data_IF_202666334496
#
_entry.id   IF_202666334496
#
_cell.length_a   1.000
_cell.length_b   1.000
_cell.length_c   1.000
_cell.angle_alpha   90.00
_cell.angle_beta   90.00
_cell.angle_gamma   90.00
#
_symmetry.space_group_name_H-M   'P 1'
#
loop_
_entity.id
_entity.type
_entity.pdbx_description
1 polymer ?
#
# COMPACT_ATOMS: atom_id res chain seq x y z
N UNK A 1 -26.09 4.50 -27.70
CA UNK A 1 -24.73 5.10 -28.82
C UNK A 1 -23.54 4.50 -28.23
N UNK A 2 -23.16 3.90 -29.36
CA UNK A 2 -21.30 2.96 -28.91
C UNK A 2 -20.83 3.93 -28.40
N UNK A 3 -20.14 3.99 -27.74
CA UNK A 3 -19.03 5.26 -26.78
C UNK A 3 -18.05 4.63 -27.08
N UNK A 4 -17.35 5.41 -28.08
CA UNK A 4 -15.91 4.85 -28.43
C UNK A 4 -14.73 4.85 -27.23
N UNK A 5 -14.46 3.55 -27.25
CA UNK A 5 -13.95 3.56 -25.89
C UNK A 5 -12.73 3.81 -25.77
N UNK A 6 -11.63 4.25 -26.93
CA UNK A 6 -10.48 5.41 -27.15
C UNK A 6 -11.00 6.59 -25.89
N UNK A 7 -11.44 7.40 -26.22
CA UNK A 7 -12.25 8.89 -25.69
C UNK A 7 -12.17 8.48 -24.18
N UNK A 8 -12.73 7.22 -23.59
CA UNK A 8 -12.75 7.09 -22.33
C UNK A 8 -11.26 6.82 -21.57
N UNK A 9 -10.61 6.57 -22.74
CA UNK A 9 -9.09 6.17 -22.01
C UNK A 9 -8.31 7.70 -22.32
N UNK A 10 -8.48 8.48 -23.50
CA UNK A 10 -8.41 9.68 -23.28
C UNK A 10 -8.70 10.38 -22.20
N UNK A 11 -9.72 10.77 -21.84
CA UNK A 11 -10.58 11.37 -20.67
C UNK A 11 -9.84 11.16 -18.80
N UNK A 12 -10.25 9.52 -19.08
CA UNK A 12 -9.17 8.58 -17.67
C UNK A 12 -7.41 9.65 -17.62
N UNK A 13 -6.91 9.41 -19.00
CA UNK A 13 -5.74 9.75 -18.96
C UNK A 13 -5.73 11.85 -18.66
N UNK A 14 -6.60 12.56 -19.25
CA UNK A 14 -6.68 14.10 -18.51
C UNK A 14 -6.75 13.96 -17.52
N UNK A 15 -7.97 13.16 -16.48
CA UNK A 15 -8.54 13.42 -15.31
C UNK A 15 -7.23 13.06 -14.05
N UNK A 16 -6.37 12.07 -14.57
CA UNK A 16 -4.66 12.35 -13.80
C UNK A 16 -4.11 13.38 -13.70
N UNK A 17 -3.84 13.64 -15.32
CA UNK A 17 -3.19 14.63 -15.54
C UNK A 17 -3.55 15.77 -14.92
N UNK A 18 -4.62 16.24 -14.80
CA UNK A 18 -5.13 17.40 -14.24
C UNK A 18 -4.71 17.28 -13.13
N UNK A 19 -5.33 16.62 -12.10
CA UNK A 19 -5.12 15.99 -10.92
C UNK A 19 -3.78 16.66 -10.26
N UNK A 20 -2.92 15.29 -11.04
CA UNK A 20 -1.26 15.97 -11.02
C UNK A 20 -0.83 17.18 -11.18
N UNK A 21 -1.67 18.26 -11.54
CA UNK A 21 -1.08 19.38 -11.86
C UNK A 21 -1.84 20.09 -11.41
N UNK A 22 -3.01 20.38 -9.99
CA UNK A 22 -3.30 20.99 -9.56
C UNK A 22 -4.80 20.91 -10.00
N UNK A 23 -4.99 20.76 -11.26
CA UNK A 23 -6.42 21.54 -12.33
C UNK A 23 -7.62 21.35 -11.79
N UNK A 24 -8.12 21.43 -10.64
CA UNK A 24 -9.03 21.04 -9.93
C UNK A 24 -10.29 20.91 -10.42
N UNK A 25 -11.21 22.14 -11.10
CA UNK A 25 -12.34 22.63 -12.29
C UNK A 25 -12.15 21.54 -13.32
N UNK A 26 -10.69 21.21 -14.42
CA UNK A 26 -10.74 20.48 -14.89
C UNK A 26 -10.54 18.82 -14.42
N UNK A 27 -9.97 18.66 -13.38
CA UNK A 27 -9.87 17.18 -13.28
C UNK A 27 -11.82 16.95 -12.35
N UNK A 28 -12.50 17.81 -12.26
CA UNK A 28 -13.79 17.61 -12.25
C UNK A 28 -14.66 17.16 -13.19
N UNK A 29 -14.21 18.14 -13.79
CA UNK A 29 -15.05 18.20 -15.02
C UNK A 29 -14.69 16.48 -15.73
N UNK A 30 -13.39 15.96 -16.19
CA UNK A 30 -13.40 14.82 -16.86
C UNK A 30 -13.74 13.81 -15.95
N UNK A 31 -13.81 14.19 -15.09
CA UNK A 31 -14.86 12.70 -13.56
C UNK A 31 -16.08 12.84 -13.82
N UNK A 32 -16.53 13.52 -14.33
CA UNK A 32 -18.15 13.71 -14.61
C UNK A 32 -18.66 13.50 -15.57
N UNK A 33 -17.74 13.84 -17.02
CA UNK A 33 -17.70 13.44 -18.53
C UNK A 33 -18.16 11.87 -18.23
N UNK A 34 -16.58 10.93 -17.52
CA UNK A 34 -16.68 10.01 -17.47
C UNK A 34 -17.56 9.05 -17.06
N UNK A 35 -18.85 9.91 -15.88
CA UNK A 35 -19.55 9.51 -14.88
C UNK A 35 -20.89 9.29 -15.93
N UNK A 36 -21.26 10.47 -16.59
CA UNK A 36 -22.24 10.60 -17.53
C UNK A 36 -22.14 9.74 -18.69
N UNK A 37 -20.79 9.10 -18.96
CA UNK A 37 -20.86 8.08 -20.02
C UNK A 37 -21.05 6.98 -19.47
N UNK A 38 -21.13 6.28 -18.20
CA UNK A 38 -21.39 5.20 -17.56
C UNK A 38 -19.89 4.47 -16.86
N UNK A 39 -18.77 5.11 -17.40
CA UNK A 39 -17.72 4.73 -16.87
C UNK A 39 -16.71 5.42 -15.41
N UNK A 40 -18.05 5.60 -14.29
CA UNK A 40 -17.84 5.77 -13.20
C UNK A 40 -16.97 4.85 -12.31
N UNK A 41 -16.40 3.41 -12.54
CA UNK A 41 -15.71 2.38 -12.28
C UNK A 41 -14.08 3.22 -12.68
N UNK A 42 -14.43 3.16 -14.12
CA UNK A 42 -12.40 3.95 -14.68
C UNK A 42 -12.61 5.31 -13.77
N UNK A 43 -13.12 5.90 -13.47
CA UNK A 43 -13.29 7.36 -13.43
C UNK A 43 -12.34 7.45 -11.78
N UNK A 44 -13.19 6.78 -10.77
CA UNK A 44 -12.88 6.51 -9.50
C UNK A 44 -11.85 5.68 -9.11
N UNK A 45 -11.44 4.29 -9.93
CA UNK A 45 -10.38 3.57 -9.50
C UNK A 45 -9.15 4.40 -10.03
N UNK A 46 -9.27 5.26 -11.67
CA UNK A 46 -8.26 6.29 -11.52
C UNK A 46 -7.99 7.35 -10.90
N UNK A 47 -9.10 7.66 -9.67
CA UNK A 47 -8.70 8.90 -8.89
C UNK A 47 -7.91 8.13 -7.59
N UNK A 48 -7.77 6.53 -6.94
CA UNK A 48 -6.92 6.09 -6.51
C UNK A 48 -5.67 5.33 -6.66
N UNK A 49 -5.70 5.22 -8.05
CA UNK A 49 -4.44 5.29 -8.45
C UNK A 49 -3.70 6.36 -8.25
N UNK A 50 -4.25 7.83 -8.55
CA UNK A 50 -3.32 8.83 -9.08
C UNK A 50 -3.27 9.27 -7.41
N UNK A 51 -3.89 9.05 -6.56
CA UNK A 51 -3.90 8.94 -5.26
C UNK A 51 -2.44 8.62 -4.71
N UNK A 52 -2.03 7.18 -5.54
CA UNK A 52 -0.80 6.95 -4.61
C UNK A 52 0.32 7.33 -5.77
N UNK A 53 0.43 7.18 -6.49
CA UNK A 53 1.02 7.49 -7.90
C UNK A 53 1.63 8.96 -7.52
N UNK A 54 0.81 9.82 -7.85
CA UNK A 54 0.83 11.52 -7.76
C UNK A 54 1.10 11.99 -6.18
N UNK A 55 0.68 11.87 -5.43
CA UNK A 55 0.83 12.43 -3.66
C UNK A 55 1.49 10.90 -2.71
N UNK A 56 0.73 10.03 -2.28
CA UNK A 56 1.52 8.65 -1.88
C UNK A 56 2.39 9.52 -0.38
N UNK A 57 2.94 8.95 -0.33
CA UNK A 57 4.18 9.34 1.23
C UNK A 57 4.53 10.98 1.29
N UNK A 58 3.80 11.89 0.23
CA UNK A 58 4.29 13.75 0.65
C UNK A 58 3.06 14.15 1.13
N UNK A 59 1.77 13.51 1.19
CA UNK A 59 0.65 14.20 2.02
C UNK A 59 -0.46 13.04 2.11
N UNK A 60 0.17 12.09 3.20
CA UNK A 60 -0.56 10.93 3.92
C UNK A 60 -1.95 11.23 4.39
N UNK A 61 -2.27 12.39 4.89
CA UNK A 61 -3.45 12.91 5.13
C UNK A 61 -4.42 12.89 4.22
N UNK A 62 -3.71 13.80 3.31
CA UNK A 62 -4.83 13.95 2.16
C UNK A 62 -5.33 12.64 1.26
N UNK A 63 -4.05 11.97 0.92
CA UNK A 63 -4.29 10.76 0.45
C UNK A 63 -5.30 9.82 1.49
N UNK A 64 -5.47 9.79 2.87
CA UNK A 64 -6.21 9.13 3.56
C UNK A 64 -7.98 9.67 3.17
N UNK A 65 -7.65 10.58 3.57
CA UNK A 65 -8.92 11.86 3.09
C UNK A 65 -9.89 11.70 1.75
N UNK A 66 -8.44 11.50 0.64
CA UNK A 66 -9.48 11.05 -0.88
C UNK A 66 -9.70 9.95 -0.54
N UNK A 67 -8.99 8.73 -0.16
CA UNK A 67 -9.47 7.24 -0.33
C UNK A 67 -10.80 7.28 0.66
N UNK A 68 -10.81 7.48 1.55
CA UNK A 68 -12.15 7.44 2.49
C UNK A 68 -13.48 7.68 1.21
N UNK A 69 -12.88 8.74 0.90
CA UNK A 69 -13.87 9.88 0.24
C UNK A 69 -14.36 9.07 -1.31
N UNK A 70 -13.40 8.55 -1.58
CA UNK A 70 -13.22 7.59 -3.01
C UNK A 70 -14.67 6.24 -2.37
N UNK A 71 -14.31 5.38 -1.31
CA UNK A 71 -15.19 3.95 -0.94
C UNK A 71 -16.05 5.22 -0.59
N UNK A 72 -16.73 6.38 -0.06
CA UNK A 72 -17.76 6.59 0.71
C UNK A 72 -18.87 6.76 -0.74
N UNK A 73 -17.88 7.23 -1.98
CA UNK A 73 -18.68 7.87 -3.56
C UNK A 73 -19.06 6.48 -3.87
N UNK A 74 -18.17 5.17 -4.14
CA UNK A 74 -18.70 4.15 -4.42
C UNK A 74 -19.60 2.93 -3.61
N UNK A 75 -19.48 3.17 -2.52
CA UNK A 75 -21.45 3.09 -1.19
C UNK A 75 -22.19 3.72 -1.77
N UNK A 76 -22.19 5.06 -2.17
CA UNK A 76 -23.35 5.66 -2.58
C UNK A 76 -23.70 5.36 -3.36
N UNK A 77 -22.84 5.20 -4.91
CA UNK A 77 -23.05 5.07 -5.98
C UNK A 77 -23.78 3.76 -6.48
N UNK A 78 -23.21 2.66 -5.64
CA UNK A 78 -23.73 0.87 -5.57
C UNK A 78 -24.96 1.50 -4.94
N UNK A 79 -25.63 1.93 -4.02
CA UNK A 79 -26.65 1.92 -3.35
C UNK A 79 -27.84 2.88 -4.22
N UNK A 80 -27.46 3.43 -5.37
CA UNK A 80 -27.85 4.19 -6.35
C UNK A 80 -28.52 5.68 -5.99
N UNK A 81 -27.86 6.03 -4.71
CA UNK A 81 -28.08 7.33 -3.89
C UNK A 81 -26.72 8.57 -4.84
N UNK A 82 -27.65 9.70 -5.02
CA UNK A 82 -27.10 10.42 -5.92
C UNK A 82 -26.53 11.51 -5.05
N UNK A 83 -26.38 11.16 -3.75
CA UNK A 83 -25.13 12.41 -2.80
C UNK A 83 -23.61 11.84 -3.18
N UNK A 84 -24.01 10.34 -3.80
CA UNK A 84 -21.87 9.92 -4.45
C UNK A 84 -21.33 10.92 -5.06
N UNK A 85 -21.71 11.72 -5.26
CA UNK A 85 -21.34 13.13 -6.49
C UNK A 85 -20.08 13.82 -5.30
N UNK A 86 -20.94 14.15 -3.89
CA UNK A 86 -19.90 15.03 -3.23
C UNK A 86 -18.72 14.18 -2.66
N UNK A 87 -18.61 12.95 -1.81
CA UNK A 87 -17.65 12.57 -1.70
C UNK A 87 -16.84 12.30 -2.74
N UNK A 88 -17.19 12.46 -3.91
CA UNK A 88 -16.27 11.84 -5.12
C UNK A 88 -15.55 13.47 -5.14
N UNK A 89 -16.42 14.55 -5.19
CA UNK A 89 -15.83 16.00 -5.28
C UNK A 89 -14.52 16.27 -3.98
N UNK A 90 -15.11 15.49 -3.12
CA UNK A 90 -13.93 15.95 -2.08
C UNK A 90 -12.68 15.39 -2.19
N UNK A 91 -12.86 14.20 -2.79
CA UNK A 91 -12.03 13.28 -2.67
C UNK A 91 -10.90 14.20 -4.42
N UNK A 92 -11.41 14.74 -5.35
CA UNK A 92 -10.77 15.32 -6.33
C UNK A 92 -10.33 16.63 -6.04
N UNK A 93 -10.84 17.98 -4.94
CA UNK A 93 -10.31 18.61 -4.62
C UNK A 93 -8.92 18.24 -3.21
N UNK A 94 -9.47 17.11 -2.53
CA UNK A 94 -8.21 17.30 -1.93
C UNK A 94 -7.04 16.65 -2.69
N UNK A 95 -7.07 15.63 -3.43
CA UNK A 95 -6.19 15.70 -4.38
C UNK A 95 -5.18 16.44 -5.11
N UNK A 96 -6.40 17.08 -5.72
CA UNK A 96 -5.65 18.58 -6.43
C UNK A 96 -4.63 19.58 -5.64
N UNK A 97 -5.08 19.61 -4.16
CA UNK A 97 -4.75 20.69 -3.31
C UNK A 97 -3.12 19.68 -2.51
N UNK A 98 -3.12 18.31 -2.31
CA UNK A 98 -2.42 17.62 -1.66
C UNK A 98 -0.95 18.37 -2.25
N UNK A 99 0.40 18.00 -1.72
CA UNK A 99 1.80 17.91 -1.60
C UNK A 99 2.38 16.81 -2.67
N UNK A 100 2.65 17.35 -3.90
CA UNK A 100 2.60 16.35 -4.90
C UNK A 100 4.23 15.41 -4.91
N UNK A 101 3.94 14.21 -5.18
CA UNK A 101 4.76 12.97 -5.17
C UNK A 101 5.00 11.84 -5.90
N UNK A 102 6.01 11.57 -6.26
CA UNK A 102 5.83 10.30 -7.04
C UNK A 102 6.91 9.42 -6.65
N UNK A 103 7.24 9.23 -5.45
CA UNK A 103 7.76 8.45 -4.70
C UNK A 103 8.00 7.07 -5.00
N UNK A 104 6.74 6.54 -4.78
CA UNK A 104 6.53 5.08 -4.42
C UNK A 104 6.72 4.29 -5.58
N UNK A 105 5.81 5.77 -6.81
CA UNK A 105 6.12 5.09 -8.17
C UNK A 105 7.70 4.92 -8.37
N UNK A 106 8.47 5.72 -8.61
CA UNK A 106 9.79 5.47 -8.89
C UNK A 106 10.37 4.45 -7.84
N UNK A 107 10.10 4.35 -6.97
CA UNK A 107 10.69 3.53 -5.46
C UNK A 107 10.46 2.07 -6.37
N UNK A 108 9.19 1.69 -6.98
CA UNK A 108 8.88 0.33 -7.25
C UNK A 108 9.19 -0.16 -8.82
N UNK A 109 9.89 0.96 -9.42
CA UNK A 109 10.28 1.34 -10.50
C UNK A 109 11.79 0.69 -10.44
N UNK A 110 12.85 1.50 -9.82
CA UNK A 110 13.89 1.01 -9.38
C UNK A 110 14.04 -0.44 -8.63
N UNK A 111 13.06 -0.72 -7.73
CA UNK A 111 12.92 -2.03 -7.18
C UNK A 111 12.74 -3.47 -8.38
N UNK A 112 11.72 -3.30 -8.75
CA UNK A 112 11.41 -4.22 -10.08
C UNK A 112 13.26 -4.39 -10.92
N UNK A 113 12.85 -3.08 -11.34
CA UNK A 113 14.26 -2.84 -12.51
C UNK A 113 15.77 -3.42 -11.85
N UNK A 114 16.25 -3.65 -10.55
CA UNK A 114 17.22 -4.13 -10.30
C UNK A 114 17.06 -5.75 -10.19
N UNK A 115 16.01 -6.18 -9.50
CA UNK A 115 15.42 -7.58 -9.59
C UNK A 115 15.51 -8.24 -10.92
N UNK A 116 15.43 -7.26 -12.26
CA UNK A 116 15.44 -8.08 -13.34
C UNK A 116 17.11 -7.98 -13.74
N UNK A 117 17.71 -6.95 -13.31
CA UNK A 117 19.14 -6.60 -13.75
C UNK A 117 19.85 -8.27 -12.83
N UNK A 118 19.18 -8.24 -11.92
CA UNK A 118 20.60 -9.14 -10.63
C UNK A 118 19.30 -10.58 -9.91
N UNK A 119 18.74 -11.21 -10.87
CA UNK A 119 17.79 -11.92 -10.34
C UNK A 119 18.22 -13.18 -9.03
N UNK A 120 19.40 -13.13 -9.08
CA UNK A 120 19.91 -14.34 -7.52
C UNK A 120 20.72 -13.21 -6.54
N UNK A 121 19.65 -11.95 -5.63
CA UNK A 121 20.38 -11.22 -4.46
C UNK A 121 20.44 -12.18 -3.40
N UNK A 122 21.73 -12.36 -3.31
CA UNK A 122 21.76 -13.41 -1.94
C UNK A 122 20.79 -12.58 -0.85
N UNK A 123 19.88 -13.34 -0.12
CA UNK A 123 19.43 -13.11 1.32
C UNK A 123 19.96 -13.13 2.15
N UNK A 124 19.90 -11.48 3.06
CA UNK A 124 20.65 -11.37 3.80
C UNK A 124 20.88 -12.13 5.12
N UNK A 125 22.31 -12.29 5.77
CA UNK A 125 21.93 -13.08 6.95
C UNK A 125 21.11 -13.13 8.40
N UNK A 126 20.97 -11.88 8.76
CA UNK A 126 19.86 -11.18 9.63
C UNK A 126 18.49 -12.53 9.50
N UNK A 127 18.06 -12.05 8.00
CA UNK A 127 16.94 -13.65 7.38
C UNK A 127 16.87 -14.45 7.79
N UNK A 128 17.79 -15.25 8.28
CA UNK A 128 18.16 -16.65 8.29
C UNK A 128 17.87 -16.91 9.81
N UNK A 129 16.41 -16.98 11.05
CA UNK A 129 15.92 -16.92 11.83
C UNK A 129 15.96 -18.58 12.47
N UNK A 130 15.18 -18.24 13.51
CA UNK A 130 14.81 -19.51 14.26
C UNK A 130 13.05 -20.06 13.17
N UNK A 131 12.59 -19.55 12.19
CA UNK A 131 11.53 -19.58 11.37
C UNK A 131 11.70 -20.11 10.20
N UNK A 132 13.17 -19.79 10.07
CA UNK A 132 13.46 -20.80 8.33
C UNK A 132 14.25 -21.64 8.86
N UNK A 133 14.53 -22.59 7.51
CA UNK A 133 15.13 -23.91 7.50
C UNK A 133 16.65 -23.51 8.19
N UNK A 134 17.41 -22.65 6.88
CA UNK A 134 18.78 -22.24 7.09
C UNK A 134 19.28 -21.97 8.67
N UNK A 135 18.37 -21.54 9.10
CA UNK A 135 18.44 -20.56 10.72
C UNK A 135 18.40 -21.99 11.55
N UNK A 136 17.39 -22.49 11.63
CA UNK A 136 17.08 -23.96 12.25
C UNK A 136 18.38 -24.32 12.28
N UNK A 137 19.24 -24.75 10.97
CA UNK A 137 20.30 -25.60 10.92
C UNK A 137 21.36 -25.24 11.03
N UNK A 138 21.31 -23.70 11.12
CA UNK A 138 22.48 -23.05 11.76
C UNK A 138 22.50 -22.73 13.38
N UNK A 139 21.58 -23.83 14.09
CA UNK A 139 21.10 -23.39 15.28
C UNK A 139 20.71 -22.13 15.85
N UNK A 140 20.13 -21.22 15.47
CA UNK A 140 19.72 -19.76 15.66
C UNK A 140 18.44 -19.75 16.23
N UNK A 141 18.20 -19.39 17.89
CA UNK A 141 17.01 -19.49 18.34
C UNK A 141 16.44 -17.92 19.36
N UNK A 142 16.64 -17.73 20.03
CA UNK A 142 15.49 -16.83 20.54
C UNK A 142 16.95 -15.71 20.76
N UNK A 143 18.03 -15.81 21.00
CA UNK A 143 19.06 -15.15 21.27
C UNK A 143 19.48 -14.33 20.07
N UNK A 144 19.35 -15.42 18.60
CA UNK A 144 19.45 -14.33 17.60
C UNK A 144 18.51 -13.31 17.13
N UNK A 145 17.15 -14.00 17.34
CA UNK A 145 16.11 -13.51 17.05
C UNK A 145 16.27 -11.78 18.00
N UNK A 146 16.55 -12.07 19.18
CA UNK A 146 16.70 -10.32 20.07
C UNK A 146 17.71 -9.76 19.70
N UNK A 147 18.56 -10.41 19.33
CA UNK A 147 20.20 -9.76 19.07
C UNK A 147 20.58 -9.23 17.70
N UNK A 148 19.50 -9.47 16.86
CA UNK A 148 20.00 -9.26 15.43
C UNK A 148 18.58 -9.52 14.11
N UNK A 149 17.92 -10.55 14.39
CA UNK A 149 16.80 -10.55 13.18
C UNK A 149 15.32 -9.75 13.66
N UNK A 150 14.90 -9.15 14.76
CA UNK A 150 14.44 -8.42 15.35
C UNK A 150 14.84 -6.60 15.39
N UNK A 151 15.95 -6.65 15.07
CA UNK A 151 16.39 -5.20 15.17
C UNK A 151 15.71 -4.18 14.30
N UNK A 152 14.96 -3.02 15.12
CA UNK A 152 14.21 -1.72 15.01
C UNK A 152 15.24 -1.01 14.17
N UNK A 153 14.81 -0.42 13.21
CA UNK A 153 15.64 0.95 12.98
C UNK A 153 14.58 2.16 12.23
N UNK A 154 14.28 3.36 12.54
CA UNK A 154 15.00 3.53 14.03
C UNK A 154 14.16 2.87 15.43
N UNK A 155 14.97 3.03 16.11
CA UNK A 155 14.36 1.77 17.52
C UNK A 155 14.07 3.04 18.08
N UNK A 156 12.51 3.33 19.21
CA UNK A 156 12.36 3.92 20.20
C UNK A 156 12.25 3.02 21.18
N UNK A 157 12.54 3.87 22.08
CA UNK A 157 12.74 2.96 23.38
C UNK A 157 11.41 2.34 24.15
N UNK A 158 11.41 0.57 24.03
CA UNK A 158 10.76 0.14 24.86
C UNK A 158 10.74 -0.70 26.23
N UNK A 159 9.88 0.27 27.01
CA UNK A 159 9.86 -0.71 28.77
C UNK A 159 9.84 -1.81 28.70
N UNK A 160 9.37 -2.14 28.08
CA UNK A 160 8.77 -3.88 27.99
C UNK A 160 9.97 -4.74 27.41
N UNK A 161 10.65 -4.26 26.87
CA UNK A 161 11.63 -5.59 26.15
C UNK A 161 12.77 -6.25 26.94
N UNK A 162 13.33 -5.66 27.66
CA UNK A 162 14.04 -7.07 29.00
C UNK A 162 13.25 -7.64 29.49
N UNK A 163 11.78 -7.30 30.44
CA UNK A 163 11.37 -8.14 30.50
C UNK A 163 10.28 -9.47 29.85
N UNK A 164 9.98 -9.23 28.52
CA UNK A 164 9.31 -9.61 27.42
C UNK A 164 10.75 -10.90 26.92
N UNK A 165 11.75 -10.19 26.96
CA UNK A 165 13.37 -11.26 25.97
C UNK A 165 12.99 -12.16 27.37
N UNK A 166 13.30 -11.95 28.76
CA UNK A 166 13.44 -12.92 29.76
C UNK A 166 12.55 -14.12 30.09
N UNK A 167 10.88 -13.64 29.83
CA UNK A 167 10.18 -14.80 29.67
C UNK A 167 10.21 -15.35 28.52
N UNK A 168 10.89 -15.02 27.14
CA UNK A 168 11.02 -16.35 26.00
C UNK A 168 12.32 -16.66 26.55
N UNK A 169 13.40 -16.41 26.81
CA UNK A 169 14.68 -17.28 26.95
C UNK A 169 14.19 -18.49 28.03
N UNK A 170 13.59 -18.22 28.83
CA UNK A 170 13.00 -18.89 30.04
C UNK A 170 12.33 -19.55 29.57
N UNK A 171 12.03 -20.20 28.19
CA UNK A 171 10.87 -21.03 28.33
C UNK A 171 9.26 -20.98 28.94
N UNK A 172 8.85 -20.23 29.35
CA UNK A 172 7.70 -20.22 30.04
C UNK A 172 6.94 -20.38 28.79
N UNK A 173 7.04 -19.78 27.72
CA UNK A 173 6.24 -19.16 26.64
C UNK A 173 6.07 -20.47 25.64
N UNK A 174 7.53 -21.40 25.48
CA UNK A 174 7.36 -21.93 24.85
C UNK A 174 6.74 -23.69 25.14
N UNK A 175 5.73 -23.83 26.56
CA UNK A 175 5.42 -24.72 26.89
C UNK A 175 3.86 -25.02 26.93
N UNK A 176 3.51 -24.47 25.59
CA UNK A 176 2.09 -24.60 25.44
C UNK A 176 1.81 -24.04 23.48
N UNK A 177 2.85 -24.34 23.18
CA UNK A 177 2.32 -24.60 21.64
C UNK A 177 2.98 -25.69 21.32
N UNK A 178 1.89 -25.96 20.80
CA UNK A 178 1.53 -27.47 19.27
C UNK A 178 2.76 -26.73 17.88
N UNK A 179 3.85 -26.51 18.15
CA UNK A 179 4.71 -25.78 17.28
C UNK A 179 4.69 -27.25 16.05
N UNK A 180 4.29 -27.51 15.18
CA UNK A 180 4.16 -28.70 14.19
C UNK A 180 5.38 -28.54 13.82
N UNK A 181 5.86 -30.15 14.35
CA UNK A 181 7.53 -30.62 13.45
C UNK A 181 7.62 -30.28 11.91
N UNK A 182 8.65 -30.03 11.41
CA UNK A 182 8.66 -29.67 10.08
C UNK A 182 8.45 -30.73 8.42
N UNK A 183 8.11 -31.86 9.12
CA UNK A 183 7.98 -32.97 8.70
C UNK A 183 6.84 -33.45 7.92
N UNK A 184 6.16 -32.22 7.77
CA UNK A 184 5.06 -32.70 6.52
C UNK A 184 4.25 -31.04 5.82
N UNK A 185 5.33 -30.37 5.24
CA UNK A 185 5.06 -29.31 4.26
C UNK A 185 5.91 -28.65 3.05
N UNK A 186 6.40 -30.21 3.04
CA UNK A 186 6.78 -30.61 1.56
C UNK A 186 6.76 -32.03 1.04
N UNK A 187 5.86 -32.53 0.67
CA UNK A 187 5.37 -33.82 0.38
C UNK A 187 4.17 -33.18 -0.70
#
# INVERSE_FOLDING_TARGET
MVYNMNRAFEMISALQKCVRRAMTEEAGYWFFNLCEMGQFGFAINRLKITAHEDIGVNDIQAVMFALRSIDDARELYKAKNDGWRVPASNAIIALCQANKGREADNFQAICRGRVIKNPNIEVPDFAFDKHTIKGRKMGRGFKHFFDEAAKLVPQHQNKWEAEARQYYESGLLTNNTTEPKPEKLFE
#
